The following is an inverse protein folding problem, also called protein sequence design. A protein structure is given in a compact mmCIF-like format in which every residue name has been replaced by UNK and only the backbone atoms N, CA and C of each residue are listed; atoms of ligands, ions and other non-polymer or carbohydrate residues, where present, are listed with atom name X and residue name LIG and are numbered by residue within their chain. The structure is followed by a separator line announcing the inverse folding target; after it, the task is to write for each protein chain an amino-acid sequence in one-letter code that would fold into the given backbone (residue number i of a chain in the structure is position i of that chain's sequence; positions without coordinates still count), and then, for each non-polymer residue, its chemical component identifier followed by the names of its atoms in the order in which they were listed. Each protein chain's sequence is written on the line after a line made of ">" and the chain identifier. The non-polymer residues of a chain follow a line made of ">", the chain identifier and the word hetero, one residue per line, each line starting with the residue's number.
data_IF_971015219309
#
_entry.id   IF_971015219309
#
_cell.length_a   1.000
_cell.length_b   1.000
_cell.length_c   1.000
_cell.angle_alpha   90.00
_cell.angle_beta   90.00
_cell.angle_gamma   90.00
#
_symmetry.space_group_name_H-M   'P 1'
#
loop_
_entity.id
_entity.type
_entity.pdbx_description
1 polymer ?
#
# COMPACT_ATOMS: atom_id res chain seq x y z
N UNK A 1 -3.13 13.80 1.98
CA UNK A 1 -3.21 15.09 1.70
C UNK A 1 -4.47 15.37 2.98
N UNK A 2 -4.40 16.70 3.70
CA UNK A 2 -4.79 16.67 5.21
C UNK A 2 -5.85 16.21 5.31
N UNK A 3 -7.09 16.60 4.45
CA UNK A 3 -8.43 15.87 4.42
C UNK A 3 -8.98 14.26 4.78
N UNK A 4 -7.33 13.74 4.51
CA UNK A 4 -7.46 12.13 4.94
C UNK A 4 -7.30 12.22 6.67
N UNK A 5 -6.66 12.80 7.35
CA UNK A 5 -6.19 13.61 8.55
C UNK A 5 -7.67 13.96 9.40
N UNK A 6 -8.15 14.72 8.86
CA UNK A 6 -9.56 15.47 9.33
C UNK A 6 -10.62 14.55 9.56
N UNK A 7 -10.78 13.81 8.68
CA UNK A 7 -11.39 12.44 8.25
C UNK A 7 -11.22 11.01 9.26
N UNK A 8 -9.90 11.24 9.61
CA UNK A 8 -9.33 10.29 10.47
C UNK A 8 -9.91 10.70 11.62
N UNK A 9 -9.18 12.05 12.29
CA UNK A 9 -9.44 12.57 13.70
C UNK A 9 -11.20 12.47 14.04
N UNK A 10 -12.32 12.86 13.03
CA UNK A 10 -13.74 12.95 13.12
C UNK A 10 -14.12 11.33 13.41
N UNK A 11 -13.65 10.50 12.22
CA UNK A 11 -14.03 9.01 12.86
C UNK A 11 -13.33 8.26 13.70
N UNK A 12 -12.12 8.79 14.28
CA UNK A 12 -11.75 8.37 15.42
C UNK A 12 -12.61 8.68 16.62
N UNK A 13 -12.71 10.07 16.84
CA UNK A 13 -13.42 10.77 17.88
C UNK A 13 -14.91 10.34 17.88
N UNK A 14 -15.20 10.07 16.91
CA UNK A 14 -17.09 9.27 17.08
C UNK A 14 -16.95 8.18 17.47
N UNK A 15 -16.24 7.11 16.73
CA UNK A 15 -15.33 5.86 17.70
C UNK A 15 -15.47 6.09 18.99
N UNK A 16 -14.59 6.26 19.61
CA UNK A 16 -14.07 6.31 20.46
C UNK A 16 -14.83 7.11 21.84
N UNK A 17 -16.14 7.90 21.39
CA UNK A 17 -17.01 8.64 21.98
C UNK A 17 -16.24 9.78 22.65
N UNK A 18 -15.49 10.71 21.96
CA UNK A 18 -14.75 11.37 22.76
C UNK A 18 -15.13 13.13 21.38
N UNK A 19 -15.75 12.96 20.77
CA UNK A 19 -16.21 14.17 20.33
C UNK A 19 -16.85 14.78 21.18
N UNK A 20 -17.16 16.18 21.13
CA UNK A 20 -18.35 16.67 21.75
C UNK A 20 -19.92 16.57 21.42
N UNK A 21 -20.53 16.26 22.49
CA UNK A 21 -22.29 16.00 22.58
C UNK A 21 -23.04 17.03 23.23
N UNK A 22 -24.00 16.89 22.69
CA UNK A 22 -25.02 18.07 22.98
C UNK A 22 -26.12 17.21 23.74
N UNK A 23 -26.53 17.28 25.18
CA UNK A 23 -27.75 16.41 25.60
C UNK A 23 -28.94 16.59 25.08
N UNK A 24 -29.89 15.14 25.75
CA UNK A 24 -29.35 14.11 25.62
C UNK A 24 -28.76 13.15 25.12
N UNK A 25 -28.25 13.61 23.92
CA UNK A 25 -27.17 12.59 23.05
C UNK A 25 -26.06 12.28 23.27
N UNK A 26 -25.71 11.38 24.60
CA UNK A 26 -24.93 11.35 25.34
C UNK A 26 -23.64 10.17 24.83
N UNK A 27 -22.69 9.95 24.65
CA UNK A 27 -21.55 8.71 24.15
C UNK A 27 -22.54 7.29 24.34
N UNK A 28 -22.91 7.08 25.46
CA UNK A 28 -23.37 5.83 26.18
C UNK A 28 -24.22 5.30 25.22
N UNK A 29 -25.03 5.80 24.33
CA UNK A 29 -26.10 5.64 23.26
C UNK A 29 -25.72 5.43 22.34
N UNK A 30 -24.21 5.97 21.64
CA UNK A 30 -23.97 5.32 20.39
C UNK A 30 -23.67 4.03 20.47
N UNK A 31 -23.84 3.68 19.62
CA UNK A 31 -23.47 1.80 19.11
C UNK A 31 -22.17 1.93 18.41
N UNK A 32 -21.82 3.09 17.64
CA UNK A 32 -20.79 2.93 16.98
C UNK A 32 -19.79 3.53 17.93
N UNK A 33 -19.98 3.98 19.32
CA UNK A 33 -18.29 4.02 20.07
C UNK A 33 -17.81 2.99 20.50
N UNK A 34 -17.84 1.77 20.33
CA UNK A 34 -16.67 0.68 20.04
C UNK A 34 -15.83 1.31 21.13
N UNK A 35 -14.97 1.98 20.80
CA UNK A 35 -13.72 2.03 21.45
C UNK A 35 -13.70 2.95 22.65
N UNK A 36 -14.85 3.21 23.39
CA UNK A 36 -15.56 3.60 24.61
C UNK A 36 -14.78 2.98 25.71
N UNK A 37 -14.78 1.73 25.14
CA UNK A 37 -14.23 0.34 26.14
C UNK A 37 -12.51 0.63 25.89
N UNK A 38 -12.02 1.03 26.86
CA UNK A 38 -10.43 1.17 27.15
C UNK A 38 -9.84 -0.22 26.74
N UNK A 39 -10.37 -1.16 26.58
CA UNK A 39 -9.38 -2.63 26.83
C UNK A 39 -9.48 -2.66 25.32
N UNK A 40 -10.54 -2.76 24.57
CA UNK A 40 -11.29 -3.06 22.92
C UNK A 40 -9.95 -2.18 22.19
N UNK A 41 -9.98 -0.68 22.93
CA UNK A 41 -9.40 0.67 21.71
C UNK A 41 -7.62 0.20 22.59
N UNK A 42 -7.20 -0.36 23.55
CA UNK A 42 -5.95 -0.67 23.55
C UNK A 42 -5.48 -2.01 22.46
N UNK A 43 -6.56 -3.07 22.78
CA UNK A 43 -6.20 -4.26 22.11
C UNK A 43 -6.36 -3.57 20.48
N UNK A 44 -6.91 -2.63 19.81
CA UNK A 44 -6.96 -2.10 18.58
C UNK A 44 -5.70 -1.69 18.45
N UNK A 45 -5.20 -0.80 18.76
CA UNK A 45 -3.84 -0.16 18.80
C UNK A 45 -2.41 -0.96 19.00
N UNK A 46 -2.83 -2.33 19.93
CA UNK A 46 -1.69 -3.72 19.55
C UNK A 46 -2.16 -3.92 17.85
N UNK A 47 -2.91 -4.40 17.93
CA UNK A 47 -3.27 -4.94 16.35
C UNK A 47 -3.04 -4.00 15.03
N UNK A 48 -2.89 -2.84 15.17
CA UNK A 48 -2.31 -1.76 14.41
C UNK A 48 -0.75 -2.23 14.13
N UNK A 49 -0.16 -2.18 15.50
CA UNK A 49 1.25 -2.51 15.15
C UNK A 49 1.67 -3.67 15.01
N UNK A 50 0.92 -4.95 15.42
CA UNK A 50 1.07 -5.72 15.06
C UNK A 50 0.90 -6.36 13.20
N UNK A 51 -0.12 -5.39 12.52
CA UNK A 51 -0.18 -5.28 11.65
C UNK A 51 0.73 -4.75 10.45
N UNK A 52 1.57 -3.91 11.26
CA UNK A 52 2.50 -3.22 10.14
C UNK A 52 3.88 -3.71 9.66
N UNK A 53 3.97 -5.06 9.75
CA UNK A 53 5.29 -5.48 9.41
C UNK A 53 4.31 -5.77 8.28
N UNK A 54 3.22 -6.45 7.86
CA UNK A 54 2.67 -7.05 6.85
C UNK A 54 2.18 -5.80 5.76
N UNK A 55 2.83 -4.16 6.20
CA UNK A 55 2.96 -3.04 4.96
C UNK A 55 3.94 -3.49 4.60
N UNK A 56 4.04 -3.82 2.53
CA UNK A 56 5.05 -3.71 2.27
C UNK A 56 5.93 -2.20 2.59
N UNK A 57 7.19 -2.37 1.95
CA UNK A 57 8.14 -1.05 1.83
C UNK A 57 7.84 -0.07 1.38
N UNK A 58 6.95 0.17 -0.04
CA UNK A 58 6.28 0.66 -0.73
C UNK A 58 5.05 1.62 -0.55
N UNK A 59 4.46 0.81 0.97
CA UNK A 59 3.78 1.72 1.65
C UNK A 59 4.74 3.22 2.67
N UNK A 60 5.82 3.11 2.62
CA UNK A 60 6.96 3.82 3.29
C UNK A 60 6.62 3.51 4.70
N UNK A 61 6.61 4.41 5.57
CA UNK A 61 6.47 4.28 7.13
C UNK A 61 5.07 3.35 7.82
N UNK A 62 5.76 2.80 8.63
CA UNK A 62 4.74 1.59 9.54
C UNK A 62 4.38 2.95 10.43
N UNK A 63 2.49 2.54 10.21
CA UNK A 63 1.99 3.78 11.35
C UNK A 63 1.84 3.21 12.99
N UNK A 64 2.22 4.21 14.15
CA UNK A 64 2.52 3.87 15.08
C UNK A 64 1.01 3.61 15.45
N UNK A 65 1.21 2.62 17.12
CA UNK A 65 0.43 2.63 18.03
C UNK A 65 -0.45 3.79 17.92
N UNK A 66 -2.09 3.76 17.86
CA UNK A 66 -2.60 5.07 17.99
C UNK A 66 -3.14 5.21 19.47
N UNK A 67 -3.35 4.59 20.45
CA UNK A 67 -3.52 4.77 21.55
C UNK A 67 -2.55 5.01 22.10
N UNK A 68 -1.23 5.08 22.07
CA UNK A 68 0.32 6.07 22.31
C UNK A 68 0.42 7.19 21.70
N UNK A 69 -0.06 7.17 20.92
CA UNK A 69 0.58 8.98 19.67
C UNK A 69 0.22 9.47 19.07
N UNK A 70 -1.66 9.04 19.14
CA UNK A 70 -2.63 10.00 18.17
C UNK A 70 -2.92 11.22 18.70
N UNK A 71 -2.47 11.39 19.81
CA UNK A 71 -2.72 13.39 20.75
C UNK A 71 -0.85 13.71 20.80
N UNK A 72 0.26 12.97 20.33
CA UNK A 72 1.29 13.41 20.54
C UNK A 72 2.60 13.55 19.23
N UNK A 73 1.90 13.47 18.27
CA UNK A 73 2.50 13.50 16.86
C UNK A 73 2.27 12.66 15.76
N UNK A 74 0.98 12.06 15.66
CA UNK A 74 0.77 11.36 15.25
C UNK A 74 0.55 12.28 13.44
N UNK A 75 1.49 11.23 12.22
CA UNK A 75 1.25 12.35 11.03
C UNK A 75 0.19 11.81 10.02
N UNK A 76 0.33 12.55 9.48
CA UNK A 76 -0.89 12.59 8.29
C UNK A 76 -0.98 11.67 7.30
N UNK A 77 -0.15 11.20 7.04
CA UNK A 77 0.52 9.56 6.71
C UNK A 77 0.49 8.42 7.41
N UNK A 78 0.26 8.46 8.62
CA UNK A 78 -0.07 7.41 9.34
C UNK A 78 -1.41 7.30 9.72
N UNK A 79 -2.22 8.59 9.97
CA UNK A 79 -3.48 8.59 9.59
C UNK A 79 -3.87 7.71 8.53
N UNK A 80 -3.26 8.34 6.99
CA UNK A 80 -3.19 7.91 5.75
C UNK A 80 -3.23 6.24 5.81
N UNK A 81 -2.25 5.51 6.44
CA UNK A 81 -1.84 4.35 6.44
C UNK A 81 -2.72 3.87 7.61
N UNK A 82 -3.26 3.80 8.28
CA UNK A 82 -3.77 3.54 9.49
C UNK A 82 -5.54 3.37 9.26
N UNK A 83 -6.08 4.18 8.39
CA UNK A 83 -7.54 4.84 8.23
C UNK A 83 -7.63 3.84 6.98
N UNK A 84 -6.84 4.25 5.91
CA UNK A 84 -6.77 3.96 4.36
C UNK A 84 -6.77 2.10 3.92
N UNK A 85 -5.28 2.09 5.05
CA UNK A 85 -4.64 1.03 4.64
C UNK A 85 -5.34 -0.24 5.15
N UNK A 86 -4.97 0.03 6.64
CA UNK A 86 -5.16 -1.18 7.94
C UNK A 86 -6.57 -1.02 7.88
N UNK A 87 -7.11 -0.10 8.54
CA UNK A 87 -8.32 -0.17 9.34
C UNK A 87 -9.59 -1.02 8.09
N UNK A 88 -9.63 -0.78 7.14
CA UNK A 88 -10.46 -1.68 6.59
C UNK A 88 -10.48 -3.23 7.17
N UNK A 89 -9.91 -3.76 7.22
CA UNK A 89 -9.61 -5.32 7.27
C UNK A 89 -9.32 -5.08 9.24
N UNK A 90 -9.04 -4.01 9.79
CA UNK A 90 -8.73 -4.52 11.17
C UNK A 90 -9.91 -3.64 11.92
N UNK A 91 -10.64 -3.06 11.37
CA UNK A 91 -12.12 -2.32 12.02
C UNK A 91 -13.16 -3.47 11.26
N UNK A 92 -13.50 -4.40 10.80
CA UNK A 92 -14.36 -5.39 10.30
C UNK A 92 -14.54 -6.70 11.20
N UNK A 93 -15.66 -6.82 11.85
CA UNK A 93 -16.27 -6.82 12.96
C UNK A 93 -16.04 -6.18 14.23
N UNK A 94 -15.13 -5.50 14.19
CA UNK A 94 -14.83 -4.63 15.26
C UNK A 94 -15.94 -3.30 15.44
N UNK A 95 -16.21 -2.99 14.62
CA UNK A 95 -17.39 -1.55 14.29
C UNK A 95 -18.65 -1.93 13.80
N UNK A 96 -19.75 -2.05 14.34
CA UNK A 96 -20.70 -2.30 13.64
C UNK A 96 -21.19 -2.45 12.03
N UNK A 97 -21.79 -3.49 11.81
CA UNK A 97 -21.77 -3.82 9.80
C UNK A 97 -22.06 -2.56 9.34
N UNK A 98 -23.10 -2.16 9.71
CA UNK A 98 -23.67 -0.71 8.81
C UNK A 98 -22.85 0.58 8.46
N UNK A 99 -21.84 0.70 10.23
CA UNK A 99 -20.83 2.00 10.08
C UNK A 99 -19.85 2.01 9.28
N UNK A 100 -19.07 0.28 9.21
CA UNK A 100 -17.95 -0.57 8.70
C UNK A 100 -18.65 -0.01 6.97
N UNK A 101 -19.83 -0.62 7.09
CA UNK A 101 -19.81 -0.72 5.49
C UNK A 101 -19.51 1.42 4.87
N UNK A 102 -20.75 2.20 5.56
CA UNK A 102 -20.15 3.33 5.52
C UNK A 102 -18.70 3.98 5.39
N UNK A 103 -18.29 3.58 6.64
CA UNK A 103 -16.80 3.41 6.36
C UNK A 103 -15.89 3.24 5.14
N UNK A 104 -15.90 1.62 4.72
CA UNK A 104 -15.83 1.38 3.74
C UNK A 104 -15.42 1.68 2.32
N UNK A 105 -16.97 1.98 2.43
CA UNK A 105 -17.45 3.20 1.36
C UNK A 105 -16.66 4.21 0.98
N UNK A 106 -16.35 5.60 2.22
CA UNK A 106 -15.23 6.05 2.15
C UNK A 106 -13.65 5.85 1.41
N UNK A 107 -13.55 4.53 2.24
CA UNK A 107 -11.97 3.89 1.57
C UNK A 107 -11.74 3.61 0.04
N UNK A 108 -13.26 3.08 -0.62
CA UNK A 108 -13.05 2.99 -1.75
C UNK A 108 -12.84 4.03 -2.44
N UNK A 109 -13.61 5.14 -2.44
CA UNK A 109 -13.51 6.45 -3.24
C UNK A 109 -12.41 7.08 -3.02
N UNK A 110 -11.63 6.96 -2.06
CA UNK A 110 -9.90 7.28 -1.26
C UNK A 110 -8.89 6.47 -1.94
N UNK A 111 -9.21 4.79 -2.18
CA UNK A 111 -8.32 4.19 -3.16
C UNK A 111 -8.37 4.52 -4.66
N UNK A 112 -9.53 4.91 -5.01
CA UNK A 112 -9.78 5.07 -6.16
C UNK A 112 -9.34 6.67 -6.78
N UNK A 113 -9.26 7.78 -6.01
CA UNK A 113 -9.22 9.14 -6.36
C UNK A 113 -7.75 9.48 -6.11
N UNK A 114 -6.99 8.49 -5.28
CA UNK A 114 -5.86 8.89 -4.95
C UNK A 114 -4.54 8.03 -6.09
N UNK A 115 -5.07 7.29 -6.88
CA UNK A 115 -4.29 6.93 -8.04
C UNK A 115 -3.70 8.14 -8.49
N UNK A 116 -2.52 7.48 -9.39
CA UNK A 116 -1.36 8.41 -10.18
C UNK A 116 -2.22 9.08 -11.85
N UNK A 117 -2.96 7.53 -12.24
CA UNK A 117 -3.52 8.44 -13.34
C UNK A 117 -5.14 7.38 -12.99
N UNK A 118 -5.94 8.23 -13.10
CA UNK A 118 -7.26 8.28 -13.10
C UNK A 118 -8.19 8.00 -13.96
N UNK A 119 -8.74 6.69 -14.49
CA UNK A 119 -9.62 6.99 -15.13
C UNK A 119 -10.97 7.42 -15.54
N UNK A 120 -11.75 8.00 -16.40
CA UNK A 120 -13.17 8.61 -16.23
C UNK A 120 -14.30 7.67 -14.99
N UNK A 121 -13.61 5.79 -15.32
CA UNK A 121 -14.74 5.22 -14.87
C UNK A 121 -15.00 5.27 -13.37
N UNK A 122 -13.41 4.94 -13.45
CA UNK A 122 -12.60 5.22 -11.57
C UNK A 122 -13.14 6.38 -11.05
N UNK A 123 -13.25 7.87 -11.98
CA UNK A 123 -13.99 9.03 -11.14
C UNK A 123 -15.30 9.09 -11.06
N UNK A 124 -16.04 8.28 -12.22
CA UNK A 124 -17.48 8.68 -11.64
C UNK A 124 -17.95 7.10 -10.45
N UNK A 125 -17.11 6.49 -10.40
CA UNK A 125 -16.95 5.29 -8.92
C UNK A 125 -16.84 5.59 -7.64
N UNK A 126 -16.11 6.54 -7.88
CA UNK A 126 -15.57 7.49 -6.31
C UNK A 126 -16.83 8.07 -5.80
N UNK A 127 -16.69 8.74 -7.47
CA UNK A 127 -18.01 10.13 -7.15
C UNK A 127 -19.43 9.35 -6.03
N UNK A 128 -19.67 8.40 -6.79
CA UNK A 128 -21.06 7.42 -6.75
C UNK A 128 -20.53 7.10 -5.29
N UNK A 129 -19.72 6.00 -4.92
CA UNK A 129 -19.16 6.32 -3.67
C UNK A 129 -18.92 7.39 -2.23
N UNK A 130 -18.42 8.86 -2.35
CA UNK A 130 -18.64 9.67 -2.26
C UNK A 130 -19.52 10.23 -1.77
N UNK A 131 -20.85 10.22 -2.77
CA UNK A 131 -22.14 10.88 -2.32
C UNK A 131 -23.20 9.74 -1.32
N UNK A 132 -22.91 8.59 -1.56
CA UNK A 132 -23.22 7.56 -0.91
C UNK A 132 -22.83 7.61 0.82
N UNK A 133 -21.52 7.83 0.78
CA UNK A 133 -20.87 7.51 2.30
C UNK A 133 -21.18 9.02 2.97
N UNK A 134 -21.77 10.02 2.09
CA UNK A 134 -22.20 11.55 3.24
C UNK A 134 -23.29 11.24 3.42
N UNK A 135 -24.21 10.42 2.40
CA UNK A 135 -25.55 10.63 3.13
C UNK A 135 -26.02 9.37 3.70
N UNK A 136 -24.98 7.94 3.93
CA UNK A 136 -25.46 7.10 4.91
C UNK A 136 -24.72 7.74 6.15
N UNK A 137 -23.90 8.33 6.23
CA UNK A 137 -23.00 9.61 7.31
C UNK A 137 -23.82 10.31 8.29
N UNK A 138 -24.78 10.79 7.41
CA UNK A 138 -26.41 11.61 7.62
C UNK A 138 -26.94 10.90 8.00
N UNK A 139 -27.42 10.06 7.67
CA UNK A 139 -28.58 8.78 8.39
C UNK A 139 -28.54 8.07 9.54
N UNK A 140 -27.04 7.55 9.77
CA UNK A 140 -26.12 6.80 10.34
C UNK A 140 -25.69 7.77 11.89
N UNK A 141 -25.31 8.55 11.60
CA UNK A 141 -24.01 9.66 12.94
C UNK A 141 -25.36 10.33 12.67
N UNK A 142 -25.63 11.47 12.16
CA UNK A 142 -26.93 12.47 12.22
C UNK A 142 -27.98 12.65 12.44
N UNK A 143 -28.46 11.93 12.49
CA UNK A 143 -29.68 10.89 12.25
C UNK A 143 -31.03 12.46 11.64
N UNK A 144 -30.42 13.56 11.41
CA UNK A 144 -31.11 14.61 11.52
C UNK A 144 -31.75 15.48 12.35
N UNK A 145 -31.18 14.73 13.73
CA UNK A 145 -31.08 15.28 15.00
C UNK A 145 -30.40 16.54 15.92
N UNK A 146 -30.57 17.82 16.39
CA UNK A 146 -30.31 18.90 16.29
C UNK A 146 -29.20 18.61 17.14
N UNK A 147 -28.83 18.14 18.22
CA UNK A 147 -27.99 17.69 18.81
C UNK A 147 -26.67 16.75 18.29
N UNK A 148 -26.73 16.16 17.29
CA UNK A 148 -25.81 15.84 16.75
C UNK A 148 -24.93 16.77 15.27
N UNK A 149 -25.19 17.86 14.99
CA UNK A 149 -24.90 18.74 14.35
C UNK A 149 -23.44 18.96 14.00
N UNK A 150 -22.69 18.65 15.23
CA UNK A 150 -21.57 18.94 15.44
C UNK A 150 -20.83 18.09 14.82
N UNK A 151 -21.18 16.69 14.40
CA UNK A 151 -20.63 15.65 13.56
C UNK A 151 -20.68 16.08 12.41
N UNK A 152 -21.21 16.82 11.85
CA UNK A 152 -21.26 17.22 10.89
C UNK A 152 -19.95 18.68 9.98
N UNK A 153 -18.62 18.15 10.19
CA UNK A 153 -17.88 18.93 10.07
C UNK A 153 -17.20 18.81 8.59
N UNK A 154 -16.62 20.51 8.25
CA UNK A 154 -16.46 20.66 7.33
C UNK A 154 -15.82 19.80 6.05
N UNK A 155 -15.19 18.41 6.80
CA UNK A 155 -13.86 17.56 6.39
C UNK A 155 -15.39 16.79 5.42
N UNK A 156 -16.47 16.14 6.26
CA UNK A 156 -17.29 15.41 5.65
C UNK A 156 -17.86 15.83 4.42
N UNK A 157 -18.60 17.42 3.95
CA UNK A 157 -18.91 17.76 3.16
C UNK A 157 -17.70 18.05 1.56
N UNK A 158 -16.22 18.35 2.49
CA UNK A 158 -15.54 18.00 1.12
C UNK A 158 -15.36 16.98 0.38
N UNK A 159 -15.96 15.94 0.96
CA UNK A 159 -15.50 14.30 0.02
C UNK A 159 -15.92 14.73 -1.02
N UNK A 160 -17.06 15.01 -0.90
CA UNK A 160 -18.16 14.82 -2.50
C UNK A 160 -17.22 16.11 -3.49
N UNK A 161 -16.65 17.27 -3.30
CA UNK A 161 -16.45 18.22 -3.89
C UNK A 161 -14.64 17.66 -4.63
N UNK A 162 -14.48 16.22 -4.28
CA UNK A 162 -12.77 15.78 -4.72
C UNK A 162 -12.70 15.30 -6.04
N UNK A 163 -14.17 15.10 -6.16
CA UNK A 163 -14.09 14.58 -7.87
C UNK A 163 -14.03 15.45 -8.72
N UNK A 164 -15.06 16.24 -8.49
CA UNK A 164 -15.19 17.64 -9.00
C UNK A 164 -13.53 18.56 -8.83
N UNK A 165 -13.08 18.24 -7.83
CA UNK A 165 -11.19 19.07 -7.65
C UNK A 165 -10.92 18.08 -8.64
N UNK A 166 -10.71 17.06 -8.63
CA UNK A 166 -9.79 16.36 -9.77
C UNK A 166 -10.21 16.65 -11.00
N UNK A 167 -11.22 16.73 -11.56
CA UNK A 167 -11.41 16.92 -13.32
C UNK A 167 -10.53 19.02 -13.18
N UNK A 168 -10.99 19.30 -12.77
CA UNK A 168 -10.32 21.06 -12.39
C UNK A 168 -8.88 20.82 -12.51
N UNK A 169 -8.01 20.14 -11.12
CA UNK A 169 -6.90 20.26 -10.46
C UNK A 169 -6.19 18.98 -11.25
N UNK A 170 -6.48 18.32 -11.81
CA UNK A 170 -6.00 16.86 -11.94
C UNK A 170 -5.78 16.32 -10.43
N UNK A 171 -5.18 14.65 -10.63
CA UNK A 171 -5.06 14.25 -9.38
C UNK A 171 -4.96 14.74 -7.97
N UNK A 172 -5.57 14.34 -6.69
CA UNK A 172 -4.93 15.06 -5.96
C UNK A 172 -3.83 15.08 -5.17
N UNK A 173 -2.40 14.10 -5.86
CA UNK A 173 -0.83 14.59 -5.73
C UNK A 173 -0.36 16.00 -6.23
N UNK A 174 -1.13 16.00 -7.07
CA UNK A 174 -0.37 17.46 -8.20
C UNK A 174 -0.98 18.71 -7.42
N UNK A 175 -2.13 18.69 -6.22
CA UNK A 175 -2.53 20.08 -5.47
C UNK A 175 -2.46 19.75 -3.53
N UNK A 176 -1.59 18.47 -3.59
CA UNK A 176 -1.70 18.56 -2.15
C UNK A 176 -0.76 18.88 -1.59
N UNK A 177 -0.81 19.84 -0.63
CA UNK A 177 -0.12 20.43 0.25
C UNK A 177 1.63 19.77 0.42
N UNK A 178 1.36 18.56 0.52
CA UNK A 178 2.75 17.96 0.92
C UNK A 178 3.99 18.25 0.33
N UNK A 179 4.12 18.19 -1.10
CA UNK A 179 5.25 19.24 -1.92
C UNK A 179 5.92 19.83 -1.47
N UNK A 180 4.54 21.18 -0.57
CA UNK A 180 5.33 22.87 -0.25
C UNK A 180 5.74 22.73 1.15
N UNK A 181 4.96 21.33 2.04
CA UNK A 181 5.70 21.15 2.85
C UNK A 181 6.53 20.81 3.48
N UNK A 182 7.12 19.71 2.19
CA UNK A 182 8.83 19.09 2.15
C UNK A 182 9.43 20.13 1.92
N UNK A 183 9.06 21.05 0.64
CA UNK A 183 9.93 22.27 0.57
C UNK A 183 10.13 23.31 1.66
N UNK A 184 9.19 23.67 2.19
CA UNK A 184 9.45 24.36 3.64
C UNK A 184 10.55 23.68 4.65
N UNK A 185 10.59 22.42 4.63
CA UNK A 185 11.08 21.60 5.51
C UNK A 185 12.63 21.39 5.21
N UNK A 186 12.64 22.21 3.98
CA UNK A 186 13.78 21.37 2.73
C UNK A 186 14.80 23.24 3.03
N UNK A 187 13.60 23.87 3.16
CA UNK A 187 14.67 25.35 2.96
C UNK A 187 14.77 26.03 4.59
N UNK A 188 14.07 25.13 5.82
CA UNK A 188 14.21 25.38 6.96
C UNK A 188 15.45 24.35 6.98
N UNK A 189 15.94 23.43 6.66
CA UNK A 189 17.26 23.00 6.91
C UNK A 189 18.87 23.72 6.19
N UNK A 190 18.47 24.66 4.96
CA UNK A 190 19.40 25.37 4.46
C UNK A 190 19.26 26.60 5.16
N UNK A 191 18.69 27.30 6.24
CA UNK A 191 18.91 28.24 6.60
C UNK A 191 19.86 28.41 7.66
N UNK A 192 21.32 29.25 7.46
CA UNK A 192 22.15 29.42 8.51
C UNK A 192 22.57 30.31 9.16
N UNK A 193 21.63 31.26 8.68
CA UNK A 193 22.12 32.83 9.45
C UNK A 193 20.83 32.95 10.61
N UNK A 194 20.69 33.15 11.63
CA UNK A 194 19.70 33.27 12.62
C UNK A 194 19.60 34.88 12.61
N UNK A 195 20.37 35.55 12.51
CA UNK A 195 20.18 37.07 12.85
C UNK A 195 18.99 37.49 11.89
N UNK A 196 19.42 37.12 10.35
CA UNK A 196 18.55 37.26 9.21
C UNK A 196 18.00 35.96 8.29
N UNK A 197 17.29 35.37 8.76
CA UNK A 197 16.44 34.41 8.32
C UNK A 197 16.08 34.77 7.15
N UNK A 198 14.81 35.56 6.78
CA UNK A 198 14.50 35.79 5.04
C UNK A 198 15.06 36.41 4.03
N UNK A 199 16.06 37.36 3.98
CA UNK A 199 17.15 37.17 3.43
C UNK A 199 18.56 36.46 3.21
N UNK A 200 18.41 35.34 3.87
CA UNK A 200 19.00 34.25 3.49
C UNK A 200 18.50 32.96 2.90
N UNK A 201 16.83 32.92 3.22
CA UNK A 201 16.12 32.45 2.54
C UNK A 201 15.19 32.57 1.61
N UNK A 202 16.05 33.62 0.96
CA UNK A 202 15.68 34.21 -0.49
C UNK A 202 17.02 34.11 -1.14
N UNK A 203 18.22 33.97 -0.68
CA UNK A 203 19.31 33.69 -1.48
C UNK A 203 19.15 31.86 -1.46
N UNK A 204 19.11 31.25 -0.92
CA UNK A 204 18.55 30.08 -0.77
C UNK A 204 17.51 29.64 -1.91
N UNK A 205 16.66 30.24 -1.58
CA UNK A 205 15.61 30.26 -2.91
C UNK A 205 16.31 30.55 -4.40
N UNK A 206 16.55 31.28 -4.59
CA UNK A 206 16.99 32.07 -5.74
C UNK A 206 18.32 31.02 -6.46
N UNK A 207 19.13 30.42 -5.28
CA UNK A 207 20.64 29.37 -5.72
C UNK A 207 19.80 28.12 -6.00
N UNK A 208 18.69 27.61 -5.52
CA UNK A 208 17.84 26.03 -5.40
C UNK A 208 17.69 25.93 -7.21
N UNK A 209 16.67 27.61 -7.69
CA UNK A 209 15.92 27.58 -8.10
C UNK A 209 17.08 27.63 -9.83
N UNK A 210 17.90 28.48 -9.09
CA UNK A 210 19.33 28.32 -10.37
C UNK A 210 19.81 27.12 -10.77
N UNK A 211 20.28 26.83 -9.44
CA UNK A 211 20.89 25.00 -9.80
C UNK A 211 19.55 24.29 -10.62
N UNK A 212 18.33 24.17 -10.54
CA UNK A 212 17.58 23.38 -10.68
C UNK A 212 16.97 23.89 -12.64
N UNK A 213 17.18 25.35 -12.42
CA UNK A 213 17.46 25.81 -14.23
C UNK A 213 18.46 24.92 -15.08
N UNK A 214 19.90 25.32 -14.56
CA UNK A 214 21.10 24.73 -15.23
C UNK A 214 20.86 23.46 -15.14
N UNK A 215 20.08 22.31 -14.47
CA UNK A 215 20.03 21.07 -14.37
C UNK A 215 19.28 20.95 -15.65
N UNK A 216 17.95 21.76 -15.72
CA UNK A 216 16.64 21.27 -16.27
C UNK A 216 17.46 21.64 -18.05
N UNK A 217 18.44 22.83 -18.34
CA UNK A 217 18.59 23.49 -19.46
C UNK A 217 19.58 22.93 -19.85
N UNK A 218 20.40 21.59 -18.92
CA UNK A 218 21.79 20.97 -19.32
C UNK A 218 21.43 19.82 -18.70
N UNK A 219 20.87 18.92 -19.17
CA UNK A 219 20.43 17.39 -18.49
C UNK A 219 22.05 16.03 -18.24
N UNK A 220 23.39 16.87 -19.05
CA UNK A 220 24.16 16.10 -19.12
C UNK A 220 25.19 16.50 -17.86
N UNK A 221 24.86 17.87 -17.35
CA UNK A 221 25.52 17.99 -15.62
C UNK A 221 24.83 17.12 -14.94
N UNK A 222 23.92 16.36 -14.88
CA UNK A 222 23.02 15.58 -13.91
C UNK A 222 23.36 13.95 -14.05
N UNK A 223 24.98 13.55 -13.18
CA UNK A 223 24.86 12.15 -12.91
C UNK A 223 24.05 11.25 -13.44
N UNK A 224 24.44 10.44 -14.28
CA UNK A 224 23.30 9.64 -14.86
C UNK A 224 22.85 8.43 -13.71
N UNK A 225 21.81 8.35 -13.15
CA UNK A 225 21.35 7.26 -11.99
C UNK A 225 21.86 6.03 -12.72
N UNK A 226 22.67 5.71 -11.90
CA UNK A 226 22.64 4.03 -12.36
C UNK A 226 21.51 3.68 -12.05
N UNK A 227 21.11 2.84 -12.78
CA UNK A 227 19.16 2.90 -12.59
C UNK A 227 19.30 1.30 -11.62
N UNK A 228 20.61 0.36 -12.05
CA UNK A 228 20.35 -0.77 -11.51
C UNK A 228 22.30 -1.05 -10.28
N UNK A 229 22.14 -1.57 -9.31
CA UNK A 229 22.95 -2.49 -8.53
C UNK A 229 23.95 -3.00 -9.34
N UNK A 230 25.10 -3.07 -8.83
CA UNK A 230 25.76 -3.86 -9.51
C UNK A 230 25.64 -5.61 -9.33
N UNK A 231 25.68 -6.05 -10.26
CA UNK A 231 25.27 -7.67 -10.36
C UNK A 231 23.89 -8.11 -9.71
N UNK A 232 22.83 -7.02 -10.73
CA UNK A 232 21.36 -7.27 -11.57
C UNK A 232 21.43 -7.99 -12.30
N UNK A 233 20.33 -8.18 -12.66
CA UNK A 233 20.26 -9.01 -13.98
C UNK A 233 19.02 -8.28 -14.13
N UNK A 234 18.82 -7.82 -15.81
CA UNK A 234 17.75 -6.91 -16.21
C UNK A 234 17.32 -8.07 -17.15
N UNK A 235 15.52 -8.00 -16.79
CA UNK A 235 14.81 -8.77 -17.68
C UNK A 235 13.83 -8.69 -18.98
N UNK A 236 14.41 -6.76 -18.75
CA UNK A 236 13.32 -6.05 -20.04
C UNK A 236 12.41 -6.39 -19.29
N UNK A 237 11.33 -5.48 -20.11
CA UNK A 237 10.58 -4.82 -19.23
C UNK A 237 9.92 -3.61 -18.33
N UNK A 238 11.10 -3.49 -17.64
CA UNK A 238 11.26 -2.90 -16.33
C UNK A 238 10.97 -3.62 -15.20
N UNK A 239 11.47 -4.79 -15.28
CA UNK A 239 12.00 -5.83 -14.34
C UNK A 239 13.11 -6.31 -14.20
N UNK A 240 13.89 -6.68 -12.88
CA UNK A 240 15.61 -6.96 -13.12
C UNK A 240 15.43 -7.84 -11.50
N UNK A 241 16.28 -8.79 -11.61
CA UNK A 241 16.85 -9.58 -10.39
C UNK A 241 18.12 -8.96 -9.42
N UNK A 242 17.88 -8.03 -8.62
CA UNK A 242 18.65 -7.86 -7.62
C UNK A 242 19.62 -8.58 -7.15
N UNK A 243 20.74 -8.27 -7.10
CA UNK A 243 22.34 -9.37 -6.37
C UNK A 243 22.19 -10.36 -5.22
N UNK A 244 21.10 -10.05 -4.22
CA UNK A 244 20.82 -10.53 -3.46
C UNK A 244 20.26 -12.38 -3.68
N UNK A 245 21.54 -13.11 -3.69
CA UNK A 245 21.01 -14.42 -4.34
C UNK A 245 22.16 -15.41 -4.01
N UNK A 246 21.90 -16.96 -3.79
CA UNK A 246 22.87 -17.69 -3.59
C UNK A 246 24.26 -17.53 -3.73
N UNK A 247 25.32 -18.56 -3.20
CA UNK A 247 26.55 -18.09 -4.04
C UNK A 247 26.71 -19.03 -4.51
N UNK A 248 25.85 -20.25 -4.70
CA UNK A 248 26.26 -21.79 -5.16
C UNK A 248 25.05 -22.36 -5.35
N UNK A 249 24.98 -23.02 -6.79
CA UNK A 249 23.74 -23.41 -7.18
C UNK A 249 23.22 -24.71 -5.81
N UNK A 250 22.14 -24.92 -5.25
CA UNK A 250 21.25 -25.53 -4.85
C UNK A 250 20.32 -26.69 -5.26
N UNK A 251 20.36 -28.02 -4.71
CA UNK A 251 18.93 -28.88 -4.64
C UNK A 251 17.60 -28.27 -4.29
N UNK A 252 16.80 -28.02 -4.91
CA UNK A 252 15.50 -27.68 -3.84
C UNK A 252 15.29 -29.09 -3.27
N UNK A 253 14.13 -28.67 -2.21
CA UNK A 253 13.83 -29.80 -1.43
C UNK A 253 12.13 -29.78 -1.43
N UNK A 254 11.34 -31.10 -0.53
CA UNK A 254 10.20 -30.40 -0.37
C UNK A 254 9.07 -30.30 -1.86
N UNK A 255 8.00 -29.81 -1.29
CA UNK A 255 7.28 -29.20 -2.24
C UNK A 255 7.96 -28.05 -3.50
N UNK A 256 8.77 -27.65 -3.23
CA UNK A 256 9.19 -26.58 -4.20
C UNK A 256 10.63 -27.42 -5.40
N UNK A 257 11.07 -28.81 -5.10
CA UNK A 257 11.21 -29.83 -5.40
C UNK A 257 10.48 -30.14 -6.71
N UNK A 258 8.82 -30.98 -5.94
CA UNK A 258 8.12 -31.36 -6.97
C UNK A 258 7.69 -30.64 -8.06
N UNK A 259 7.55 -29.05 -7.34
CA UNK A 259 7.09 -28.25 -8.83
C UNK A 259 7.98 -27.60 -9.50
N UNK A 260 9.23 -27.74 -9.54
CA UNK A 260 10.02 -27.22 -10.57
C UNK A 260 10.25 -28.49 -11.57
N UNK A 261 10.47 -30.35 -10.36
CA UNK A 261 10.24 -31.19 -11.45
C UNK A 261 9.01 -31.05 -12.30
N UNK A 262 7.88 -31.38 -11.73
CA UNK A 262 6.63 -31.15 -12.62
C UNK A 262 7.00 -30.17 -13.62
N UNK A 263 7.98 -28.80 -13.76
CA UNK A 263 7.51 -27.70 -14.62
C UNK A 263 8.46 -28.22 -15.41
N UNK A 264 9.68 -28.55 -15.27
CA UNK A 264 10.89 -29.01 -15.85
C UNK A 264 10.91 -30.42 -16.61
N UNK A 265 10.18 -31.26 -15.97
CA UNK A 265 10.33 -32.30 -16.60
C UNK A 265 11.54 -33.32 -15.61
N UNK A 266 12.46 -32.71 -14.62
CA UNK A 266 13.88 -32.82 -14.36
C UNK A 266 14.35 -32.24 -13.12
N UNK A 267 14.98 -33.02 -12.23
CA UNK A 267 15.43 -32.69 -11.38
C UNK A 267 16.88 -31.53 -11.74
N UNK A 268 16.62 -30.38 -11.49
CA UNK A 268 17.81 -29.55 -11.36
C UNK A 268 18.25 -28.84 -10.22
N UNK A 269 19.89 -28.39 -10.08
CA UNK A 269 19.99 -27.61 -8.77
C UNK A 269 20.03 -26.14 -9.44
N UNK A 270 19.87 -25.01 -8.63
CA UNK A 270 19.21 -23.68 -9.07
C UNK A 270 19.96 -22.44 -8.18
N UNK A 271 19.81 -21.65 -8.25
CA UNK A 271 20.55 -20.39 -8.22
C UNK A 271 18.81 -19.49 -7.38
N UNK A 272 19.22 -19.47 -6.33
CA UNK A 272 17.78 -18.79 -5.23
C UNK A 272 18.25 -16.73 -5.20
N UNK A 273 17.47 -16.51 -5.99
CA UNK A 273 17.30 -15.22 -5.80
C UNK A 273 15.93 -14.30 -4.92
N UNK A 274 16.72 -13.30 -3.79
CA UNK A 274 15.99 -13.01 -3.05
C UNK A 274 15.25 -11.80 -3.21
N UNK A 275 15.10 -10.79 -4.36
CA UNK A 275 14.68 -9.68 -4.97
C UNK A 275 14.26 -9.46 -6.27
N UNK A 276 13.07 -8.96 -6.67
CA UNK A 276 12.53 -8.57 -7.77
C UNK A 276 12.42 -7.20 -7.82
N UNK A 277 12.95 -6.04 -8.95
CA UNK A 277 12.13 -5.03 -8.97
C UNK A 277 11.32 -5.20 -10.12
N UNK A 278 10.24 -4.56 -9.63
CA UNK A 278 8.73 -4.76 -11.07
C UNK A 278 8.99 -3.11 -11.39
N UNK A 279 8.34 -3.06 -13.04
CA UNK A 279 8.02 -1.74 -13.59
C UNK A 279 7.49 -0.80 -12.60
N UNK A 280 6.44 -0.63 -11.89
CA UNK A 280 6.04 0.24 -11.17
C UNK A 280 7.10 0.34 -9.64
N UNK A 281 8.32 0.14 -9.90
CA UNK A 281 9.48 0.85 -8.99
C UNK A 281 9.60 -0.11 -7.65
N UNK A 282 8.12 -0.86 -7.60
CA UNK A 282 8.22 -2.04 -6.18
C UNK A 282 9.32 -3.31 -6.28
N UNK A 283 9.56 -3.40 -4.84
CA UNK A 283 10.50 -4.64 -4.83
C UNK A 283 9.80 -5.77 -4.17
N UNK A 284 9.74 -7.02 -5.06
CA UNK A 284 8.95 -8.05 -4.23
C UNK A 284 10.49 -9.26 -3.58
N UNK A 285 10.57 -9.43 -2.34
CA UNK A 285 10.62 -10.30 -1.48
C UNK A 285 10.71 -11.57 -1.83
N UNK A 286 11.69 -12.56 -0.77
CA UNK A 286 11.20 -13.71 -1.12
C UNK A 286 11.05 -14.24 1.25
N UNK A 287 10.23 -15.55 0.91
CA UNK A 287 10.28 -15.64 2.48
C UNK A 287 11.40 -16.13 2.64
N UNK A 288 12.32 -16.79 1.88
CA UNK A 288 13.43 -17.29 2.29
C UNK A 288 15.11 -16.11 2.40
N UNK A 289 14.32 -15.08 2.21
CA UNK A 289 15.52 -14.02 3.15
C UNK A 289 14.68 -13.34 4.17
N UNK A 290 13.49 -13.28 4.15
CA UNK A 290 12.37 -12.35 5.27
C UNK A 290 12.10 -13.13 6.37
N UNK A 291 12.26 -14.71 6.17
CA UNK A 291 11.98 -15.44 7.50
C UNK A 291 13.41 -15.60 8.35
N UNK A 292 14.35 -14.93 8.01
CA UNK A 292 15.89 -15.16 8.58
C UNK A 292 15.73 -13.47 9.66
N UNK A 293 14.90 -12.43 9.56
CA UNK A 293 14.95 -11.56 10.13
C UNK A 293 13.81 -11.93 11.29
N UNK A 294 13.96 -11.03 12.28
CA UNK A 294 12.90 -10.97 13.15
C UNK A 294 11.81 -10.09 12.88
N UNK A 295 10.94 -10.80 13.40
CA UNK A 295 9.37 -9.98 13.01
C UNK A 295 9.03 -8.68 13.26
N UNK A 296 9.60 -8.31 14.16
CA UNK A 296 9.57 -6.75 14.66
C UNK A 296 10.44 -6.00 13.42
N UNK A 297 11.23 -6.36 12.75
CA UNK A 297 12.59 -5.42 11.75
C UNK A 297 11.69 -6.04 10.32
N UNK A 298 10.85 -6.93 9.98
CA UNK A 298 10.62 -7.48 8.81
C UNK A 298 9.53 -6.42 8.41
N UNK A 299 9.54 -5.97 7.12
CA UNK A 299 9.00 -5.23 6.55
C UNK A 299 8.46 -5.85 5.12
N UNK A 300 7.53 -6.72 5.54
CA UNK A 300 6.90 -7.98 4.73
C UNK A 300 6.75 -7.79 3.18
N UNK A 301 7.59 -8.00 2.29
CA UNK A 301 7.03 -7.90 0.92
C UNK A 301 7.16 -9.02 -0.83
N UNK A 302 6.86 -9.97 -0.11
CA UNK A 302 7.02 -10.98 -0.17
C UNK A 302 5.06 -11.68 -1.09
N UNK A 303 4.76 -10.97 -0.54
CA UNK A 303 3.60 -11.46 -0.94
C UNK A 303 3.06 -10.24 -2.42
N UNK A 304 2.65 -11.34 -3.45
CA UNK A 304 2.60 -10.40 -5.09
C UNK A 304 1.04 -10.58 -5.42
N UNK A 305 0.53 -10.20 -5.98
CA UNK A 305 -0.13 -9.91 -7.64
C UNK A 305 -0.01 -10.77 -8.47
N UNK A 306 -0.48 -11.64 -8.90
CA UNK A 306 0.26 -12.40 -10.57
C UNK A 306 -1.07 -12.24 -11.45
N UNK A 307 -0.78 -12.09 -12.64
CA UNK A 307 -1.37 -12.41 -14.01
C UNK A 307 -1.19 -13.73 -14.82
N UNK A 308 -2.36 -14.64 -14.11
CA UNK A 308 -2.01 -15.91 -14.92
C UNK A 308 -3.15 -16.11 -15.49
N UNK A 309 -3.25 -16.47 -17.05
CA UNK A 309 -4.09 -16.90 -17.95
C UNK A 309 -5.29 -15.90 -18.01
N UNK A 310 -5.22 -14.59 -18.01
CA UNK A 310 -5.86 -13.43 -17.49
C UNK A 310 -6.63 -13.43 -16.62
N UNK A 311 -6.30 -13.86 -15.10
CA UNK A 311 -6.83 -13.73 -13.88
C UNK A 311 -6.65 -13.30 -13.11
N UNK A 312 -6.64 -13.00 -12.04
CA UNK A 312 -5.94 -12.40 -10.81
C UNK A 312 -5.91 -12.61 -9.88
N UNK A 313 -4.35 -13.66 -9.31
CA UNK A 313 -4.20 -14.27 -8.38
C UNK A 313 -3.03 -14.08 -7.64
N UNK A 314 -3.65 -14.17 -5.88
CA UNK A 314 -2.54 -13.36 -4.93
C UNK A 314 -1.67 -15.07 -4.63
N UNK A 315 -0.31 -14.74 -4.03
CA UNK A 315 0.88 -15.49 -3.86
C UNK A 315 1.69 -15.03 -2.72
N UNK A 316 2.28 -15.96 -1.90
CA UNK A 316 3.15 -15.74 -1.07
C UNK A 316 4.97 -16.24 -2.07
N UNK A 317 5.79 -15.26 -2.15
CA UNK A 317 6.80 -15.40 -3.00
C UNK A 317 8.17 -16.34 -2.35
N UNK A 318 8.20 -17.11 -2.71
CA UNK A 318 9.34 -18.38 -1.87
C UNK A 318 10.73 -18.26 -1.86
N UNK A 319 11.17 -18.15 -3.57
CA UNK A 319 12.23 -17.58 -4.04
C UNK A 319 11.91 -17.16 -5.89
N UNK A 320 13.13 -16.31 -6.27
CA UNK A 320 13.21 -16.43 -7.68
C UNK A 320 14.47 -17.17 -8.11
N UNK A 321 14.44 -17.26 -9.37
CA UNK A 321 15.60 -18.33 -9.90
C UNK A 321 15.64 -18.08 -11.29
N UNK A 322 16.23 -18.48 -11.69
CA UNK A 322 16.84 -18.38 -13.45
C UNK A 322 16.80 -19.87 -13.79
N UNK A 323 16.04 -20.62 -14.91
CA UNK A 323 16.03 -21.74 -14.90
C UNK A 323 16.13 -21.60 -17.09
N UNK A 324 16.97 -22.61 -16.79
CA UNK A 324 16.81 -23.44 -18.87
C UNK A 324 15.80 -23.96 -18.90
N UNK A 325 14.89 -23.35 -19.93
CA UNK A 325 14.05 -23.69 -20.12
C UNK A 325 13.53 -24.04 -21.79
N UNK A 326 13.75 -24.97 -22.07
CA UNK A 326 13.60 -25.66 -23.62
C UNK A 326 13.01 -24.66 -24.44
N UNK A 327 13.50 -24.67 -25.54
CA UNK A 327 12.62 -23.29 -26.50
C UNK A 327 12.49 -23.73 -28.01
N UNK A 328 11.64 -25.19 -28.09
CA UNK A 328 11.92 -25.96 -29.04
C UNK A 328 13.28 -26.83 -29.45
N UNK A 329 13.33 -27.36 -30.63
CA UNK A 329 14.59 -27.48 -31.41
C UNK A 329 15.39 -26.91 -32.61
N UNK A 330 16.80 -27.07 -32.49
CA UNK A 330 17.41 -26.75 -34.09
C UNK A 330 17.10 -26.88 -35.26
N UNK A 331 17.54 -26.45 -35.92
CA UNK A 331 17.80 -26.94 -37.66
C UNK A 331 18.60 -29.02 -37.56
N UNK A 332 19.03 -29.05 -36.60
CA UNK A 332 20.02 -29.94 -36.00
C UNK A 332 19.20 -31.58 -35.32
N UNK A 333 18.26 -30.69 -34.60
CA UNK A 333 16.64 -31.16 -34.43
C UNK A 333 17.29 -31.58 -32.78
N UNK A 334 18.53 -30.80 -32.14
CA UNK A 334 19.01 -30.49 -30.80
C UNK A 334 17.57 -29.71 -29.92
N UNK A 335 18.06 -29.80 -28.54
CA UNK A 335 16.99 -29.06 -28.12
C UNK A 335 17.49 -27.83 -27.77
N UNK A 336 16.98 -26.80 -28.00
CA UNK A 336 17.37 -24.96 -27.43
C UNK A 336 16.60 -24.99 -26.35
N UNK A 337 17.59 -23.99 -25.59
CA UNK A 337 17.54 -23.63 -24.21
C UNK A 337 17.40 -22.40 -24.06
N UNK A 338 16.33 -21.44 -23.67
CA UNK A 338 16.88 -20.18 -23.19
C UNK A 338 16.74 -19.75 -21.83
N UNK A 339 17.55 -18.52 -21.04
CA UNK A 339 17.28 -18.65 -19.54
C UNK A 339 15.99 -18.05 -19.19
N UNK A 340 15.07 -17.83 -18.54
CA UNK A 340 13.87 -17.63 -18.00
C UNK A 340 14.16 -17.46 -16.56
N UNK A 341 13.59 -15.96 -16.22
CA UNK A 341 13.43 -15.69 -14.51
C UNK A 341 12.07 -16.55 -14.63
N UNK A 342 12.45 -16.87 -13.30
CA UNK A 342 11.18 -18.17 -12.87
C UNK A 342 10.78 -17.58 -11.47
N UNK A 343 9.92 -17.38 -10.81
CA UNK A 343 8.83 -17.87 -9.17
C UNK A 343 8.61 -18.97 -9.18
N UNK A 344 9.40 -19.27 -7.61
CA UNK A 344 8.37 -20.40 -7.04
C UNK A 344 7.66 -19.27 -6.13
N UNK A 345 6.34 -19.90 -5.85
CA UNK A 345 4.95 -19.17 -5.34
C UNK A 345 4.40 -20.39 -4.21
N UNK A 346 3.67 -20.07 -3.27
CA UNK A 346 3.03 -20.55 -2.89
C UNK A 346 0.95 -19.98 -2.53
N UNK A 347 0.51 -20.30 -3.66
CA UNK A 347 -1.09 -19.65 -3.92
C UNK A 347 -1.51 -19.13 -2.26
N UNK A 348 -2.26 -18.36 -2.88
CA UNK A 348 -3.57 -18.30 -1.90
C UNK A 348 -4.67 -18.35 -2.69
N UNK A 349 -6.11 -19.01 -1.23
CA UNK A 349 -6.84 -19.17 -2.49
C UNK A 349 -7.82 -17.97 -3.09
N UNK A 350 -9.02 -18.25 -3.78
CA UNK A 350 -9.70 -17.19 -4.19
C UNK A 350 -10.13 -16.15 -2.81
N UNK A 351 -10.59 -15.11 -3.49
CA UNK A 351 -10.90 -14.23 -2.33
C UNK A 351 -12.57 -14.92 -1.51
N UNK A 352 -12.75 -14.73 -0.58
CA UNK A 352 -14.08 -14.37 0.07
C UNK A 352 -14.69 -13.95 -0.58
N UNK A 353 -16.05 -14.32 -1.58
CA UNK A 353 -16.79 -13.88 -2.48
C UNK A 353 -18.01 -12.96 -1.72
N UNK A 354 -18.37 -13.01 -0.32
CA UNK A 354 -19.38 -12.03 0.81
C UNK A 354 -18.43 -11.03 0.75
N UNK A 355 -17.30 -11.67 1.51
CA UNK A 355 -16.06 -10.36 1.86
C UNK A 355 -15.99 -9.32 0.60
N UNK A 356 -16.00 -10.10 -0.21
CA UNK A 356 -15.76 -9.43 -1.55
C UNK A 356 -16.73 -8.61 -2.29
N UNK A 357 -17.89 -9.12 -2.11
CA UNK A 357 -19.13 -8.24 -2.30
C UNK A 357 -19.84 -7.15 -1.64
N UNK A 358 -19.66 -7.85 -0.25
CA UNK A 358 -19.73 -6.81 0.54
C UNK A 358 -18.89 -4.92 0.90
N UNK A 359 -17.49 -5.54 0.11
CA UNK A 359 -16.66 -4.38 0.18
C UNK A 359 -16.20 -3.60 -1.26
N UNK A 360 -17.66 -3.91 -2.37
CA UNK A 360 -17.46 -3.35 -3.51
C UNK A 360 -16.59 -3.89 -4.58
N UNK A 361 -15.42 -5.07 -4.15
CA UNK A 361 -14.26 -5.70 -4.82
C UNK A 361 -13.31 -4.56 -4.32
N UNK A 362 -12.88 -4.16 -3.44
CA UNK A 362 -11.92 -3.55 -3.11
C UNK A 362 -11.08 -4.18 -2.06
N UNK A 363 -11.36 -4.97 -0.97
CA UNK A 363 -10.83 -5.74 -0.42
C UNK A 363 -10.99 -7.74 -0.50
N UNK A 364 -9.74 -8.14 -0.70
CA UNK A 364 -9.47 -9.68 -1.30
C UNK A 364 -9.41 -10.03 0.64
N UNK A 365 -10.50 -10.90 0.88
CA UNK A 365 -9.37 -12.02 1.91
C UNK A 365 -9.58 -13.24 1.51
N UNK A 366 -8.20 -13.55 1.62
CA UNK A 366 -8.10 -14.71 1.01
C UNK A 366 -7.09 -15.60 2.27
N UNK A 367 -6.84 -17.45 1.86
CA UNK A 367 -6.62 -18.33 3.02
C UNK A 367 -5.09 -18.38 2.09
N UNK A 368 -4.16 -18.72 3.13
CA UNK A 368 -2.77 -19.23 2.49
C UNK A 368 -3.55 -21.04 1.86
N UNK A 369 -3.05 -21.43 1.08
CA UNK A 369 -3.37 -23.24 0.60
C UNK A 369 -1.92 -23.56 0.72
N UNK A 370 -1.99 -24.74 2.08
CA UNK A 370 -0.43 -25.27 2.10
C UNK A 370 -0.28 -26.07 0.91
N UNK A 371 1.02 -26.16 1.04
CA UNK A 371 1.76 -27.34 0.07
C UNK A 371 0.76 -26.77 -1.49
N UNK A 372 0.85 -25.75 -2.09
CA UNK A 372 0.09 -25.36 -3.37
C UNK A 372 1.27 -24.54 -3.47
N UNK A 373 2.31 -25.48 -4.55
CA UNK A 373 3.46 -24.64 -4.54
C UNK A 373 3.66 -24.54 -6.29
N UNK A 374 3.58 -23.28 -7.01
CA UNK A 374 4.20 -23.27 -8.30
C UNK A 374 4.93 -22.83 -8.73
N UNK A 375 5.56 -22.87 -10.43
CA UNK A 375 6.50 -22.59 -10.68
C UNK A 375 5.59 -21.27 -11.52
N UNK A 376 5.95 -19.85 -11.61
CA UNK A 376 5.59 -19.45 -13.11
C UNK A 376 6.48 -18.50 -13.39
N UNK A 377 6.53 -17.62 -14.46
CA UNK A 377 7.54 -16.60 -14.68
C UNK A 377 7.36 -15.56 -13.83
N UNK A 378 8.22 -14.87 -13.61
CA UNK A 378 8.75 -13.90 -12.61
C UNK A 378 7.85 -12.49 -12.89
N UNK A 379 7.81 -12.32 -14.53
CA UNK A 379 7.35 -11.41 -15.33
C UNK A 379 5.43 -11.32 -14.89
N UNK A 380 5.01 -12.33 -14.65
CA UNK A 380 3.69 -12.27 -14.36
C UNK A 380 3.36 -11.79 -12.66
N UNK A 381 4.21 -10.82 -12.23
CA UNK A 381 3.70 -10.53 -10.85
C UNK A 381 3.89 -9.04 -11.60
N UNK A 382 2.80 -8.39 -11.20
CA UNK A 382 2.07 -7.02 -11.31
C UNK A 382 2.01 -5.99 -10.20
N UNK A 383 2.26 -6.56 -9.26
CA UNK A 383 2.45 -6.05 -7.80
C UNK A 383 2.59 -6.64 -6.62
N UNK A 384 3.43 -5.59 -6.06
CA UNK A 384 3.46 -6.27 -4.11
C UNK A 384 2.18 -5.90 -3.54
N UNK A 385 1.89 -6.62 -2.69
CA UNK A 385 0.83 -6.13 -2.01
C UNK A 385 0.62 -6.84 -0.35
N UNK A 386 0.15 -6.05 0.72
CA UNK A 386 -0.01 -6.24 1.97
C UNK A 386 -0.94 -7.21 2.04
N UNK A 387 -0.46 -8.34 3.17
CA UNK A 387 -1.73 -9.44 3.80
C UNK A 387 -1.81 -9.42 5.02
N UNK A 388 -2.67 -8.47 5.28
CA UNK A 388 -3.07 -8.19 6.49
C UNK A 388 -3.91 -9.16 7.20
N UNK A 389 -3.28 -9.92 8.39
CA UNK A 389 -4.30 -11.08 9.45
C UNK A 389 -5.22 -9.95 9.78
N UNK A 390 -6.68 -10.79 9.91
CA UNK A 390 -7.57 -9.95 10.57
C UNK A 390 -8.42 -11.19 11.25
#
# INVERSE_FOLDING_TARGET
>A
MHLTQLLADLLLSLWRGTIDYTPPDHPSTWEWAVFRDANLWQGHGQAVTDAAQHLPGSFDRKPCNPTQKINTGYKTWEFQMYIFGLGPALLYNVVPQQYWLNYYQLVCGFCLICQHSISMQDLQAAHACFIQWELDFEILYYQQQAECLQFICPCVHQVMHLTTETLQKGPPICYSQWTMECTIGNFGQEIRQPSNPYANLLREGVQQCQVNALKAMVPDLVEPKQDLPQGSIDLGDGYSLLRKCDLYDVQPQGGAARAIREYLGADVKICRWACLRLPNGQTARTVWREAKKPAEKVCISRNVKLMLDGEICLAEVLYFTHLAVADGLDEDGEQIFHWQAMVLVMMYSYPDRDLLKLSFHAVSSCKPIEDDICVVDAKSITDVIGMVPH
#
